data_IF_123013858562
#
_entry.id   IF_123013858562
#
_cell.length_a   1.000
_cell.length_b   1.000
_cell.length_c   1.000
_cell.angle_alpha   90.00
_cell.angle_beta   90.00
_cell.angle_gamma   90.00
#
_symmetry.space_group_name_H-M   'P 1'
#
loop_
_entity.id
_entity.type
_entity.pdbx_description
1 polymer ?
#
# COMPACT_ATOMS: atom_id res chain seq x y z
N UNK A 1 -23.20 -3.88 -12.87
CA UNK A 1 -22.42 -3.85 -11.95
C UNK A 1 -23.59 -4.08 -10.84
N UNK A 2 -23.14 -5.01 -9.50
CA UNK A 2 -23.90 -4.21 -8.65
C UNK A 2 -24.03 -2.85 -7.92
N UNK A 3 -25.09 -2.45 -7.57
CA UNK A 3 -25.01 -1.06 -6.57
C UNK A 3 -25.36 -1.23 -5.39
N UNK A 4 -24.90 -0.66 -4.02
CA UNK A 4 -25.11 -0.65 -3.12
C UNK A 4 -26.27 0.16 -3.10
N UNK A 5 -27.69 -0.42 -2.34
CA UNK A 5 -28.37 0.40 -2.73
C UNK A 5 -28.56 1.68 -0.94
N UNK A 6 -28.27 0.77 -0.45
CA UNK A 6 -28.48 1.16 1.43
C UNK A 6 -27.43 2.85 1.79
N UNK A 7 -25.96 2.50 1.02
CA UNK A 7 -25.11 3.57 1.46
C UNK A 7 -24.55 3.85 0.25
N UNK A 8 -24.27 4.80 -0.91
CA UNK A 8 -23.68 5.49 -1.85
C UNK A 8 -22.19 5.85 -1.35
N UNK A 9 -21.18 4.27 -1.30
CA UNK A 9 -19.72 3.71 -1.68
C UNK A 9 -19.10 3.95 -2.73
N UNK A 10 -18.30 5.20 -3.15
CA UNK A 10 -17.35 5.42 -4.17
C UNK A 10 -15.71 5.12 -3.99
N UNK A 11 -15.88 4.08 -3.40
CA UNK A 11 -14.10 3.89 -3.26
C UNK A 11 -13.95 3.85 -1.45
N UNK A 12 -12.74 3.97 -1.79
CA UNK A 12 -11.41 4.49 -0.58
C UNK A 12 -11.64 5.51 -0.37
N UNK A 13 -11.56 6.57 0.62
CA UNK A 13 -10.92 8.06 1.04
C UNK A 13 -9.72 8.23 1.19
N UNK A 14 -9.15 7.20 2.25
CA UNK A 14 -7.83 6.95 2.61
C UNK A 14 -7.48 6.10 3.50
N UNK A 15 -6.75 5.20 3.35
CA UNK A 15 -6.20 4.23 4.03
C UNK A 15 -4.72 4.40 4.73
N UNK A 16 -5.28 4.09 5.99
CA UNK A 16 -4.07 4.59 7.09
C UNK A 16 -3.07 3.39 7.21
N UNK A 17 -2.21 4.01 7.45
CA UNK A 17 -1.03 2.63 8.21
C UNK A 17 -0.33 3.28 9.02
N UNK A 18 0.63 2.37 10.02
CA UNK A 18 1.60 3.00 10.76
C UNK A 18 2.95 2.28 10.16
N UNK A 19 4.03 3.35 10.38
CA UNK A 19 5.30 3.48 9.70
C UNK A 19 6.24 3.49 10.96
N UNK A 20 7.44 2.83 11.09
CA UNK A 20 8.57 2.68 11.97
C UNK A 20 9.21 4.25 11.78
N UNK A 21 9.21 4.48 10.53
CA UNK A 21 10.27 5.56 9.71
C UNK A 21 9.54 6.52 8.94
N UNK A 22 9.24 7.43 9.41
CA UNK A 22 8.44 8.80 8.19
C UNK A 22 9.10 8.83 7.25
N UNK A 23 10.67 9.16 7.45
CA UNK A 23 12.03 9.54 6.50
C UNK A 23 11.61 8.60 5.02
N UNK A 24 12.59 7.09 5.47
CA UNK A 24 11.71 6.20 4.51
C UNK A 24 10.64 5.78 4.17
N UNK A 25 9.43 6.13 4.78
CA UNK A 25 8.18 6.19 3.88
C UNK A 25 8.10 7.07 2.87
N UNK A 26 8.31 8.69 3.16
CA UNK A 26 8.40 9.57 2.10
C UNK A 26 9.25 9.41 1.14
N UNK A 27 10.18 8.69 1.66
CA UNK A 27 11.74 8.23 0.33
C UNK A 27 11.23 7.34 -0.69
N UNK A 28 10.23 6.42 -0.21
CA UNK A 28 9.54 5.53 -1.02
C UNK A 28 8.58 5.56 -1.53
N UNK A 29 7.47 6.12 -1.08
CA UNK A 29 6.33 6.42 -1.60
C UNK A 29 6.48 7.41 -2.47
N UNK A 30 6.96 8.71 -2.28
CA UNK A 30 7.14 9.89 -3.08
C UNK A 30 8.21 9.56 -4.22
N UNK A 31 9.26 9.73 -3.02
CA UNK A 31 10.55 9.25 -4.02
C UNK A 31 10.54 7.73 -5.03
N UNK A 32 10.28 7.37 -4.90
CA UNK A 32 10.20 5.45 -5.76
C UNK A 32 9.24 5.61 -6.45
N UNK A 33 7.75 5.37 -5.71
CA UNK A 33 6.66 5.47 -6.30
C UNK A 33 6.45 6.90 -7.53
N UNK A 34 6.55 7.81 -6.99
CA UNK A 34 6.50 9.45 -7.63
C UNK A 34 4.85 9.89 -6.68
N UNK A 35 4.64 9.53 -5.78
CA UNK A 35 3.38 9.61 -4.95
C UNK A 35 3.03 11.05 -4.50
N UNK A 36 2.30 11.91 -4.55
CA UNK A 36 2.53 13.15 -4.39
C UNK A 36 2.15 13.74 -2.70
N UNK A 37 3.10 13.59 -1.81
CA UNK A 37 2.59 14.03 -0.75
C UNK A 37 1.71 15.17 -0.91
N UNK A 38 0.59 15.15 -0.60
CA UNK A 38 -0.58 16.33 -0.42
C UNK A 38 -0.50 16.79 1.03
N UNK A 39 -0.22 16.28 2.21
CA UNK A 39 -0.40 17.20 3.26
C UNK A 39 0.07 16.12 4.60
N UNK A 40 0.58 16.57 5.47
CA UNK A 40 1.53 16.62 6.83
C UNK A 40 1.11 17.30 7.89
N UNK A 41 0.54 16.37 9.04
CA UNK A 41 0.06 16.96 10.44
C UNK A 41 0.92 16.50 11.80
N UNK A 42 1.46 17.26 11.95
CA UNK A 42 1.59 17.45 13.27
C UNK A 42 0.86 16.82 13.91
N UNK A 43 0.50 15.75 15.14
CA UNK A 43 -0.17 15.20 16.28
C UNK A 43 -0.33 16.29 17.37
N UNK A 44 -0.91 16.69 17.71
CA UNK A 44 -0.81 17.26 19.26
C UNK A 44 0.07 16.88 20.60
N UNK A 45 0.93 17.38 20.81
CA UNK A 45 1.57 16.78 22.38
C UNK A 45 2.73 16.08 21.57
N UNK A 46 3.07 16.52 20.37
CA UNK A 46 4.51 15.28 19.92
C UNK A 46 3.90 13.82 20.09
N UNK A 47 2.39 13.57 19.88
CA UNK A 47 1.95 12.30 19.91
C UNK A 47 2.43 11.14 18.82
N UNK A 48 2.77 12.30 17.70
CA UNK A 48 3.51 11.73 15.85
C UNK A 48 2.84 12.50 15.22
N UNK A 49 3.44 12.24 13.64
CA UNK A 49 2.76 12.66 12.87
C UNK A 49 1.76 11.63 12.07
N UNK A 50 1.36 12.59 10.65
CA UNK A 50 0.28 11.40 9.78
C UNK A 50 0.39 12.42 8.18
N UNK A 51 0.92 11.61 7.42
CA UNK A 51 1.26 11.91 6.87
C UNK A 51 0.04 11.65 5.15
N UNK A 52 -0.06 12.13 4.40
CA UNK A 52 -1.08 11.81 2.97
C UNK A 52 -0.40 11.51 1.91
N UNK A 53 -0.22 10.68 0.81
CA UNK A 53 0.23 10.58 -0.47
C UNK A 53 -0.85 10.36 -1.01
N UNK A 54 -0.96 11.08 -2.13
CA UNK A 54 -2.05 11.13 -3.86
C UNK A 54 -2.04 9.38 -4.02
N UNK A 55 -2.80 8.72 -4.24
CA UNK A 55 -2.80 7.75 -5.07
C UNK A 55 -3.66 7.17 -6.15
N UNK A 56 -4.02 8.55 -6.72
CA UNK A 56 -4.72 8.93 -7.77
C UNK A 56 -6.19 8.68 -7.67
N UNK A 57 -7.28 9.09 -8.48
CA UNK A 57 -8.63 9.05 -7.98
C UNK A 57 -9.74 9.74 -6.84
N UNK A 58 -8.49 10.86 -6.31
CA UNK A 58 -8.98 11.03 -5.61
C UNK A 58 -8.77 10.62 -3.91
N UNK A 59 -8.00 9.30 -3.92
CA UNK A 59 -7.90 8.53 -2.84
C UNK A 59 -6.62 8.60 -2.24
N UNK A 60 -6.66 8.37 -0.90
CA UNK A 60 -4.91 8.71 -0.68
C UNK A 60 -4.89 7.34 0.23
N UNK A 61 -3.11 7.05 0.45
CA UNK A 61 -2.20 6.35 1.33
C UNK A 61 -1.87 7.40 2.48
N UNK A 62 -2.19 6.85 3.20
CA UNK A 62 -2.06 7.52 4.82
C UNK A 62 -1.29 6.81 5.44
N UNK A 63 -0.19 7.54 6.92
CA UNK A 63 0.84 6.75 7.51
C UNK A 63 0.84 7.50 8.78
N UNK A 64 0.37 6.88 9.63
CA UNK A 64 1.30 7.42 11.11
C UNK A 64 2.43 7.19 11.82
N UNK A 65 2.88 7.80 12.10
CA UNK A 65 4.38 7.33 13.18
C UNK A 65 4.20 8.14 14.71
N UNK A 66 4.33 7.34 15.06
CA UNK A 66 4.31 7.44 16.73
C UNK A 66 5.25 6.80 17.15
N UNK A 67 5.79 7.85 18.59
CA UNK A 67 7.38 7.43 18.99
C UNK A 67 7.29 6.15 19.54
N UNK A 68 6.32 5.34 19.98
CA UNK A 68 5.84 4.71 20.86
C UNK A 68 5.17 3.63 20.12
N UNK A 69 4.70 3.24 19.24
CA UNK A 69 4.54 2.36 18.19
C UNK A 69 5.11 1.25 18.38
N UNK A 70 4.04 0.10 19.21
CA UNK A 70 4.72 -1.32 18.77
C UNK A 70 5.28 -1.96 18.12
N UNK A 71 6.55 -3.08 17.96
CA UNK A 71 7.45 -3.58 17.22
C UNK A 71 6.64 -4.40 15.90
N UNK A 72 6.50 -4.31 14.68
CA UNK A 72 5.96 -5.31 13.88
C UNK A 72 6.50 -6.72 14.25
N UNK A 73 5.27 -7.74 14.17
CA UNK A 73 5.48 -9.00 14.66
C UNK A 73 5.85 -10.19 13.53
N UNK A 74 7.00 -10.85 13.47
CA UNK A 74 7.02 -12.04 12.33
C UNK A 74 5.95 -12.62 11.99
N UNK A 75 5.62 -12.81 11.08
CA UNK A 75 4.23 -13.81 9.96
C UNK A 75 2.88 -13.22 10.24
N UNK A 76 2.76 -11.38 10.81
CA UNK A 76 2.25 -10.62 10.81
C UNK A 76 2.48 -9.53 10.07
N UNK A 77 1.57 -9.09 8.31
CA UNK A 77 1.71 -8.40 7.85
C UNK A 77 3.41 -7.79 7.93
N UNK A 78 4.76 -8.89 7.77
CA UNK A 78 6.18 -8.81 7.31
C UNK A 78 6.04 -8.67 6.08
N UNK A 79 6.99 -8.24 5.52
CA UNK A 79 7.41 -8.02 4.27
C UNK A 79 7.62 -9.48 3.83
N UNK A 80 8.72 -10.02 4.83
CA UNK A 80 9.53 -11.49 4.26
C UNK A 80 8.04 -12.44 3.99
N UNK A 81 7.16 -12.24 4.76
CA UNK A 81 6.38 -13.14 3.86
C UNK A 81 5.60 -13.33 3.09
N UNK A 82 5.75 -12.29 2.22
CA UNK A 82 5.16 -12.35 0.69
C UNK A 82 6.51 -12.52 -0.52
N UNK A 83 7.89 -12.30 -0.42
CA UNK A 83 8.39 -12.32 -1.04
C UNK A 83 8.51 -13.99 -1.48
N UNK A 84 8.11 -14.54 -2.00
CA UNK A 84 8.71 -16.12 -2.54
C UNK A 84 8.97 -17.40 -1.49
N UNK A 85 8.09 -17.23 -0.17
CA UNK A 85 8.75 -17.93 1.09
C UNK A 85 7.78 -18.69 1.13
N UNK A 86 6.06 -18.42 0.44
CA UNK A 86 5.41 -19.81 0.39
C UNK A 86 4.37 -19.50 1.19
N UNK A 87 4.42 -18.86 2.24
CA UNK A 87 3.34 -18.53 3.27
C UNK A 87 2.99 -16.91 3.16
N UNK A 88 1.45 -16.88 2.52
CA UNK A 88 1.29 -15.51 2.31
C UNK A 88 -0.09 -14.96 3.44
N UNK A 89 0.05 -16.21 4.25
CA UNK A 89 -0.49 -16.13 5.51
C UNK A 89 -0.34 -14.95 6.53
N UNK A 90 -1.40 -14.09 7.16
CA UNK A 90 -1.26 -13.65 7.79
C UNK A 90 -2.66 -13.61 9.31
N UNK A 91 -2.21 -12.80 10.55
CA UNK A 91 -3.04 -12.65 11.83
C UNK A 91 -4.48 -12.40 11.11
N UNK A 92 -5.55 -13.12 11.78
CA UNK A 92 -6.94 -12.69 11.57
C UNK A 92 -6.86 -10.83 12.03
N UNK A 93 -7.53 -10.61 11.46
CA UNK A 93 -8.39 -9.09 11.25
C UNK A 93 -7.03 -8.05 11.36
N UNK A 94 -5.73 -8.73 10.41
CA UNK A 94 -4.70 -8.05 9.92
C UNK A 94 -4.79 -7.62 8.77
N UNK A 95 -4.45 -6.45 8.35
CA UNK A 95 -4.12 -6.42 6.60
C UNK A 95 -3.31 -7.27 5.67
N UNK A 96 -3.52 -7.70 5.00
CA UNK A 96 -2.52 -8.63 4.26
C UNK A 96 -1.92 -8.20 2.94
N UNK A 97 -2.57 -7.37 2.26
CA UNK A 97 -1.89 -6.27 1.34
C UNK A 97 -2.83 -5.15 0.96
N UNK A 98 -2.00 -4.49 -0.18
CA UNK A 98 -2.62 -3.57 -0.78
C UNK A 98 -2.26 -3.48 -2.11
N UNK A 99 -3.04 -3.32 -3.15
CA UNK A 99 -2.63 -3.92 -4.16
C UNK A 99 -3.18 -2.13 -5.17
N UNK A 100 -2.69 -1.92 -6.07
CA UNK A 100 -2.78 -0.58 -6.62
C UNK A 100 -3.38 -0.38 -8.43
N UNK A 101 -4.43 -0.11 -8.54
CA UNK A 101 -4.80 -0.31 -9.39
C UNK A 101 -4.29 0.44 -10.65
N UNK A 102 -3.00 -0.18 -12.15
CA UNK A 102 -2.58 0.53 -12.88
C UNK A 102 -2.54 -0.06 -14.44
N UNK A 103 -2.36 0.73 -15.20
CA UNK A 103 -2.56 -0.07 -16.39
C UNK A 103 -1.82 -1.24 -16.97
N UNK A 104 -2.64 -2.09 -17.78
CA UNK A 104 -1.70 -3.39 -17.54
C UNK A 104 -0.61 -3.39 -18.57
N UNK A 105 -0.97 -2.21 -19.63
CA UNK A 105 0.41 -2.06 -20.47
C UNK A 105 1.36 -1.43 -19.82
N UNK A 106 1.47 -1.23 -18.57
CA UNK A 106 2.35 -0.77 -18.17
C UNK A 106 2.88 -1.28 -17.03
N UNK A 107 2.70 -2.51 -16.50
CA UNK A 107 3.13 -3.81 -15.61
C UNK A 107 4.67 -4.18 -16.07
N UNK A 108 5.12 -4.66 -16.75
CA UNK A 108 6.23 -4.84 -17.22
C UNK A 108 7.44 -3.25 -16.92
N UNK A 109 7.10 -2.51 -17.34
CA UNK A 109 7.62 -1.18 -17.16
C UNK A 109 7.99 -0.87 -16.01
N UNK A 110 7.06 -0.90 -15.09
CA UNK A 110 6.60 -0.49 -13.59
C UNK A 110 7.76 -1.57 -12.54
N UNK A 111 7.31 -3.11 -13.16
CA UNK A 111 8.38 -3.94 -12.52
C UNK A 111 9.78 -3.39 -12.46
N UNK A 112 10.22 -3.12 -13.98
CA UNK A 112 11.68 -2.55 -14.37
C UNK A 112 12.39 -1.34 -13.47
N UNK A 113 11.45 -0.66 -13.48
CA UNK A 113 11.85 0.80 -12.21
C UNK A 113 11.75 0.83 -11.11
N UNK A 114 10.93 -0.23 -10.64
CA UNK A 114 11.12 -0.44 -9.32
C UNK A 114 12.27 -1.82 -9.03
N UNK A 115 12.80 -3.15 -9.97
CA UNK A 115 14.12 -3.65 -10.07
C UNK A 115 15.15 -2.13 -9.89
N UNK A 116 15.25 -1.57 -10.96
CA UNK A 116 16.37 -0.62 -11.00
C UNK A 116 16.05 0.39 -9.53
N UNK A 117 15.10 0.59 -8.93
CA UNK A 117 15.30 1.37 -7.58
C UNK A 117 15.44 0.35 -6.35
N UNK A 118 16.05 -0.82 -6.63
CA UNK A 118 16.19 -1.59 -5.29
C UNK A 118 15.60 -2.04 -4.74
N UNK A 119 14.08 -2.08 -5.32
CA UNK A 119 13.18 -2.60 -4.44
C UNK A 119 13.27 -4.21 -5.18
N UNK A 120 12.53 -4.87 -4.19
CA UNK A 120 12.71 -6.56 -4.02
C UNK A 120 11.28 -6.67 -4.52
N UNK A 121 10.89 -7.54 -5.71
CA UNK A 121 9.68 -7.69 -6.05
C UNK A 121 9.77 -9.36 -6.79
N UNK A 122 8.31 -9.67 -6.63
CA UNK A 122 8.29 -11.26 -7.55
C UNK A 122 7.84 -10.85 -8.53
N UNK A 123 7.40 -12.35 -9.33
CA UNK A 123 6.87 -12.04 -10.80
C UNK A 123 5.87 -11.83 -10.97
N UNK A 124 5.77 -11.50 -11.90
CA UNK A 124 3.72 -11.27 -12.15
C UNK A 124 3.09 -12.23 -12.20
N UNK A 125 2.34 -12.20 -10.87
CA UNK A 125 1.23 -13.17 -10.86
C UNK A 125 0.21 -13.01 -11.54
N UNK A 126 -0.66 -13.77 -12.32
CA UNK A 126 -1.79 -13.68 -13.03
C UNK A 126 -2.88 -14.44 -12.22
N UNK A 127 -3.74 -13.32 -11.97
CA UNK A 127 -5.19 -13.64 -11.09
C UNK A 127 -6.38 -14.17 -11.60
N UNK A 128 -6.02 -14.65 -13.34
CA UNK A 128 -7.03 -14.78 -14.57
C UNK A 128 -7.56 -15.24 -14.12
N UNK A 129 -7.32 -16.19 -13.27
CA UNK A 129 -8.35 -18.00 -13.08
C UNK A 129 -9.80 -17.69 -12.37
N UNK A 130 -10.52 -16.74 -12.40
CA UNK A 130 -11.62 -16.54 -12.33
C UNK A 130 -12.24 -15.76 -13.68
N UNK A 131 -13.72 -15.74 -13.15
CA UNK A 131 -14.28 -14.64 -14.20
C UNK A 131 -14.56 -13.32 -13.96
N UNK A 132 -13.93 -13.50 -12.78
CA UNK A 132 -14.19 -11.70 -12.57
C UNK A 132 -12.82 -10.48 -13.51
N UNK A 133 -12.70 -9.92 -13.92
CA UNK A 133 -11.93 -9.41 -14.79
C UNK A 133 -11.48 -8.75 -13.69
N UNK A 134 -10.00 -9.00 -12.91
CA UNK A 134 -9.36 -8.23 -12.17
C UNK A 134 -8.39 -6.99 -12.79
N UNK A 135 -8.72 -6.04 -12.59
CA UNK A 135 -7.28 -5.22 -13.10
C UNK A 135 -6.50 -5.40 -12.59
N UNK A 136 -5.08 -4.85 -13.44
CA UNK A 136 -3.61 -5.70 -12.72
C UNK A 136 -3.06 -4.52 -11.73
N UNK A 137 -2.47 -5.37 -10.66
CA UNK A 137 -2.37 -3.90 -9.32
C UNK A 137 -0.79 -4.36 -9.05
N UNK A 138 -0.17 -3.69 -8.74
CA UNK A 138 1.09 -3.65 -7.47
C UNK A 138 1.45 -3.09 -6.36
#
# INVERSE_FOLDING_TARGET
MPTNEKFEIRGINHLALVCRDMKKTVEFYSGVLGLPLTKTIELPRGAGQHFFFDIGNGDSLAFFWFPNAAQSQPGITHAEALVGHGDITSAHASMNHVAFDVPEDKIEEYQQKLKAAGVEITDVVNHDDSETQSSPSI
#
